data_IF_847296478414
#
_entry.id   IF_847296478414
#
_cell.length_a   1.000
_cell.length_b   1.000
_cell.length_c   1.000
_cell.angle_alpha   90.00
_cell.angle_beta   90.00
_cell.angle_gamma   90.00
#
_symmetry.space_group_name_H-M   'P 1'
#
loop_
_entity.id
_entity.type
_entity.pdbx_description
1 polymer ?
#
# COMPACT_ATOMS: atom_id res chain seq x y z
N UNK A 1 -8.15 26.09 -24.95
CA UNK A 1 -7.69 25.38 -24.27
C UNK A 1 -6.48 25.80 -23.34
N UNK A 2 -6.08 25.73 -22.03
CA UNK A 2 -5.32 26.59 -21.22
C UNK A 2 -4.18 25.59 -21.41
N UNK A 3 -3.00 26.31 -21.56
CA UNK A 3 -1.74 25.31 -21.49
C UNK A 3 -1.28 24.73 -19.92
N UNK A 4 -0.63 23.31 -19.93
CA UNK A 4 -0.35 23.32 -17.93
C UNK A 4 0.80 24.45 -17.90
N UNK A 5 0.03 25.09 -16.48
CA UNK A 5 1.23 26.05 -16.21
C UNK A 5 1.87 24.73 -14.76
N UNK A 6 3.32 25.07 -14.42
CA UNK A 6 4.09 24.52 -13.43
C UNK A 6 3.57 25.04 -12.35
N UNK A 7 2.89 24.68 -11.16
CA UNK A 7 2.45 25.40 -10.06
C UNK A 7 3.07 24.48 -9.02
N UNK A 8 4.20 23.42 -8.60
CA UNK A 8 4.94 23.30 -7.96
C UNK A 8 5.76 22.49 -8.46
N UNK A 9 7.22 22.27 -7.90
CA UNK A 9 8.12 21.06 -7.67
C UNK A 9 8.26 20.54 -6.22
N UNK A 10 8.16 19.38 -6.38
CA UNK A 10 8.67 18.68 -4.70
C UNK A 10 9.64 17.99 -4.89
N UNK A 11 10.31 17.72 -4.05
CA UNK A 11 11.35 16.34 -3.54
C UNK A 11 10.96 15.12 -2.78
N UNK A 12 11.01 13.62 -3.60
CA UNK A 12 10.54 12.60 -3.09
C UNK A 12 11.57 11.49 -3.16
N UNK A 13 12.75 12.27 -2.74
CA UNK A 13 14.13 11.42 -3.25
C UNK A 13 13.93 10.63 -1.63
N UNK A 14 14.11 11.16 -1.15
CA UNK A 14 13.89 9.95 0.60
C UNK A 14 12.48 9.42 0.51
N UNK A 15 11.99 8.76 -0.41
CA UNK A 15 10.96 7.57 -0.76
C UNK A 15 11.88 6.90 -1.61
N UNK A 16 13.03 6.82 -2.13
CA UNK A 16 14.16 5.64 -2.64
C UNK A 16 13.88 5.92 -4.14
N UNK A 17 14.29 4.93 -5.23
CA UNK A 17 14.47 4.87 -6.45
C UNK A 17 13.41 3.58 -6.59
N UNK A 18 12.78 3.45 -7.82
CA UNK A 18 12.14 2.67 -8.34
C UNK A 18 10.01 2.84 -7.61
N UNK A 19 9.94 3.79 -7.02
CA UNK A 19 8.98 4.00 -6.02
C UNK A 19 7.78 3.52 -6.98
N UNK A 20 6.72 4.11 -6.73
CA UNK A 20 5.15 4.16 -7.24
C UNK A 20 4.44 4.96 -6.05
N UNK A 21 2.91 5.59 -7.01
CA UNK A 21 2.50 6.44 -6.48
C UNK A 21 1.32 5.97 -6.17
N UNK A 22 0.38 6.06 -4.88
CA UNK A 22 -0.78 5.85 -4.84
C UNK A 22 -1.30 7.34 -3.97
N UNK A 23 -2.66 7.94 -4.02
CA UNK A 23 -3.51 9.50 -3.70
C UNK A 23 -4.24 8.96 -2.62
N UNK A 24 -4.51 9.45 -1.89
CA UNK A 24 -5.31 9.33 -0.35
C UNK A 24 -5.31 10.18 0.83
N UNK A 25 -6.67 10.55 1.15
CA UNK A 25 -7.18 11.32 1.76
C UNK A 25 -6.77 10.93 3.49
N UNK A 26 -5.52 10.77 3.75
CA UNK A 26 -4.83 10.24 5.03
C UNK A 26 -5.32 11.05 6.33
N UNK A 27 -5.25 12.38 6.25
CA UNK A 27 -5.59 13.42 7.03
C UNK A 27 -7.11 13.37 7.57
N UNK A 28 -7.91 13.34 6.93
CA UNK A 28 -9.35 13.86 6.57
C UNK A 28 -9.70 15.16 6.20
N UNK A 29 -9.26 15.69 5.79
CA UNK A 29 -9.18 17.00 5.49
C UNK A 29 -10.36 17.45 4.12
N UNK A 30 -9.72 16.38 3.29
CA UNK A 30 -10.31 16.72 2.08
C UNK A 30 -9.14 16.81 1.21
N UNK A 31 -8.14 17.18 1.37
CA UNK A 31 -6.94 17.04 0.52
C UNK A 31 -5.82 15.26 0.54
N UNK A 32 -6.01 15.14 -0.58
CA UNK A 32 -4.74 14.32 -0.71
C UNK A 32 -3.24 14.15 -0.35
N UNK A 33 -3.04 13.14 0.21
CA UNK A 33 -1.39 12.76 0.14
C UNK A 33 -0.94 11.96 -0.96
N UNK A 34 0.18 12.33 -1.17
CA UNK A 34 0.89 11.34 -2.15
C UNK A 34 1.78 10.20 -1.24
N UNK A 35 1.22 8.95 -1.18
CA UNK A 35 1.46 8.01 -0.89
C UNK A 35 3.08 7.14 -2.01
N UNK A 36 4.11 7.03 -1.49
CA UNK A 36 5.31 6.45 -2.12
C UNK A 36 5.59 4.96 -1.88
N UNK A 37 5.48 4.36 -2.54
CA UNK A 37 5.82 3.38 -1.99
C UNK A 37 7.21 2.44 -3.31
N UNK A 38 8.01 1.93 -2.08
CA UNK A 38 9.04 0.90 -2.93
C UNK A 38 9.20 -0.34 -2.82
N UNK A 39 8.80 -1.20 -3.61
CA UNK A 39 8.91 -2.50 -3.28
C UNK A 39 10.33 -2.84 -2.90
N UNK A 40 10.52 -4.06 -2.13
CA UNK A 40 12.13 -4.77 -1.83
C UNK A 40 12.80 -5.09 -3.40
N UNK A 41 14.04 -5.06 -3.35
CA UNK A 41 15.27 -5.37 -4.10
C UNK A 41 14.61 -6.47 -4.21
N UNK A 42 14.45 -7.35 -5.78
CA UNK A 42 14.67 -8.52 -6.42
C UNK A 42 15.39 -8.87 -7.51
N UNK A 43 16.00 -10.14 -7.66
CA UNK A 43 16.62 -9.98 -8.94
C UNK A 43 16.14 -10.59 -9.73
N UNK A 44 15.25 -11.39 -9.75
CA UNK A 44 13.85 -12.25 -10.22
C UNK A 44 13.18 -12.28 -9.71
N UNK A 45 12.16 -11.28 -10.49
CA UNK A 45 10.61 -11.00 -10.14
C UNK A 45 10.26 -11.92 -10.59
N UNK A 46 10.27 -12.89 -11.73
CA UNK A 46 9.21 -13.69 -12.70
C UNK A 46 8.11 -14.38 -12.12
N UNK A 47 8.14 -15.16 -10.72
CA UNK A 47 7.25 -16.48 -10.75
C UNK A 47 6.86 -15.84 -8.92
N UNK A 48 7.83 -14.66 -8.25
CA UNK A 48 7.35 -13.74 -7.05
C UNK A 48 6.93 -12.56 -7.19
N UNK A 49 5.65 -11.91 -6.57
CA UNK A 49 5.86 -10.97 -6.25
C UNK A 49 6.86 -9.72 -5.24
N UNK A 50 6.54 -8.91 -5.38
CA UNK A 50 7.49 -7.68 -4.51
C UNK A 50 6.71 -7.73 -3.34
N UNK A 51 7.37 -7.30 -2.20
CA UNK A 51 7.15 -6.92 -0.63
C UNK A 51 6.83 -5.62 -0.71
N UNK A 52 6.23 -4.38 0.03
CA UNK A 52 6.57 -2.93 0.27
C UNK A 52 7.76 -3.06 1.10
N UNK A 53 8.83 -2.07 0.74
CA UNK A 53 10.28 -2.40 2.10
C UNK A 53 9.93 -0.58 2.14
N UNK A 54 9.65 -0.07 1.80
CA UNK A 54 9.42 1.62 2.33
C UNK A 54 8.18 2.27 1.92
N UNK A 55 7.24 2.64 2.49
CA UNK A 55 6.50 3.90 2.32
C UNK A 55 6.60 5.13 3.06
N UNK A 56 6.47 6.24 2.36
CA UNK A 56 7.01 7.83 2.51
C UNK A 56 5.85 8.37 1.83
N UNK A 57 5.37 9.12 3.06
CA UNK A 57 4.06 10.23 2.64
C UNK A 57 4.46 11.58 2.53
N UNK A 58 3.98 12.44 2.14
CA UNK A 58 3.90 13.80 1.67
C UNK A 58 2.43 14.26 1.34
N UNK A 59 2.46 15.23 1.92
CA UNK A 59 1.41 16.06 1.34
C UNK A 59 1.41 16.74 0.10
N UNK A 60 0.62 17.22 -0.44
CA UNK A 60 0.72 17.41 -1.55
C UNK A 60 1.26 18.79 -2.38
N UNK A 61 2.04 19.97 -0.82
CA UNK A 61 2.82 20.64 -1.20
C UNK A 61 4.74 19.86 -0.91
N UNK A 62 4.56 18.39 -0.99
CA UNK A 62 5.88 18.17 -0.99
C UNK A 62 6.32 17.82 0.80
N UNK A 63 5.73 18.43 1.61
CA UNK A 63 6.26 17.64 2.88
C UNK A 63 6.05 16.83 3.78
N UNK A 64 7.04 16.37 3.32
CA UNK A 64 7.27 14.39 4.33
C UNK A 64 6.66 14.47 5.76
N UNK A 65 5.61 13.82 6.05
CA UNK A 65 4.60 13.43 7.20
C UNK A 65 5.20 12.31 7.82
N UNK A 66 5.16 11.10 7.23
CA UNK A 66 5.91 10.01 7.87
C UNK A 66 6.95 9.06 6.93
N UNK A 67 7.54 8.18 7.68
CA UNK A 67 8.09 6.76 6.60
C UNK A 67 8.12 5.84 7.72
N UNK A 68 7.71 4.60 6.90
CA UNK A 68 8.24 3.55 7.45
C UNK A 68 9.21 2.56 6.28
N UNK A 69 9.53 1.62 7.09
CA UNK A 69 10.53 0.98 6.44
C UNK A 69 12.04 2.07 5.80
N UNK A 70 13.40 1.66 5.13
CA UNK A 70 14.48 2.13 4.96
C UNK A 70 14.23 1.90 2.95
N UNK A 71 14.23 2.93 2.43
CA UNK A 71 14.56 2.84 0.90
C UNK A 71 15.68 1.88 0.66
N UNK A 72 15.35 0.89 -0.32
CA UNK A 72 16.95 0.16 -0.89
C UNK A 72 17.10 0.72 -1.97
N UNK A 73 18.46 1.09 -2.42
CA UNK A 73 19.02 1.44 -3.67
C UNK A 73 19.10 0.53 -4.72
N UNK A 74 18.72 1.19 -5.85
CA UNK A 74 18.39 -0.01 -7.16
C UNK A 74 17.39 -0.90 -7.01
N UNK A 75 16.61 -0.45 -5.84
CA UNK A 75 15.14 -1.17 -6.03
C UNK A 75 14.28 -0.72 -7.52
N UNK A 76 13.78 -1.44 -8.23
CA UNK A 76 12.94 -1.47 -9.29
C UNK A 76 11.55 -2.17 -9.64
N UNK A 77 10.51 -1.78 -9.52
CA UNK A 77 10.12 -3.25 -9.43
C UNK A 77 8.83 -2.98 -11.06
N UNK A 78 9.12 -3.98 -11.40
CA UNK A 78 8.45 -3.94 -13.19
C UNK A 78 6.79 -4.35 -13.06
N UNK A 79 6.81 -5.48 -11.85
CA UNK A 79 5.13 -5.69 -11.64
C UNK A 79 4.57 -5.14 -10.34
N UNK A 80 2.98 -5.63 -9.68
CA UNK A 80 2.60 -4.92 -8.41
C UNK A 80 3.23 -4.48 -7.27
N UNK A 81 2.92 -3.78 -6.75
CA UNK A 81 3.60 -3.08 -5.10
C UNK A 81 2.35 -3.27 -4.43
N UNK A 82 2.69 -4.28 -3.48
CA UNK A 82 1.23 -4.79 -2.82
C UNK A 82 0.60 -3.79 -1.71
N UNK A 83 0.57 -2.43 -2.04
CA UNK A 83 -0.65 -1.53 -1.46
C UNK A 83 -1.31 -0.94 -1.75
N UNK A 84 -2.63 -0.27 -0.85
CA UNK A 84 -3.79 0.19 -0.83
C UNK A 84 -4.08 0.86 0.10
N UNK A 85 -4.91 2.06 -0.64
CA UNK A 85 -5.52 3.16 0.50
C UNK A 85 -6.62 2.96 0.59
N UNK A 86 -6.86 3.16 2.07
CA UNK A 86 -8.85 2.74 1.96
C UNK A 86 -9.04 2.84 3.40
N UNK A 87 -10.22 3.26 4.06
CA UNK A 87 -10.76 3.08 5.63
C UNK A 87 -11.42 2.06 5.65
N UNK A 88 -10.78 0.90 5.52
CA UNK A 88 -10.80 -0.40 6.00
C UNK A 88 -11.58 -0.55 7.37
N UNK A 89 -11.23 -0.09 8.35
CA UNK A 89 -12.14 -0.38 9.87
C UNK A 89 -12.90 1.26 9.85
N UNK A 90 -13.61 1.43 8.90
CA UNK A 90 -14.93 2.37 9.03
C UNK A 90 -14.96 3.51 9.98
N UNK A 91 -13.75 3.93 10.48
CA UNK A 91 -13.36 4.96 11.14
C UNK A 91 -13.60 6.57 10.98
N UNK A 92 -13.89 6.54 9.52
CA UNK A 92 -13.28 7.66 8.28
C UNK A 92 -12.34 8.63 7.88
N UNK A 93 -11.60 7.82 8.22
CA UNK A 93 -10.00 8.02 7.97
C UNK A 93 -9.08 6.47 7.04
N UNK A 94 -8.59 7.17 6.52
CA UNK A 94 -8.12 6.03 5.33
C UNK A 94 -6.73 5.86 5.95
N UNK A 95 -6.55 4.36 6.18
CA UNK A 95 -5.11 3.57 6.52
C UNK A 95 -4.49 3.38 5.36
N UNK A 96 -3.13 2.89 5.00
CA UNK A 96 -2.47 2.17 4.30
C UNK A 96 -1.98 0.75 4.82
N UNK A 97 -2.90 -0.04 3.50
CA UNK A 97 -2.56 -1.67 3.84
C UNK A 97 -1.95 -1.85 2.92
N UNK A 98 -0.49 -2.63 3.81
CA UNK A 98 0.95 -2.62 2.60
C UNK A 98 1.44 -4.50 3.12
N UNK A 99 1.30 -5.25 2.19
CA UNK A 99 2.46 -6.77 2.65
C UNK A 99 3.59 -6.17 2.90
N UNK A 100 4.06 -6.35 4.18
CA UNK A 100 5.60 -5.77 4.48
C UNK A 100 5.98 -7.02 5.38
N UNK A 101 7.32 -7.33 4.99
CA UNK A 101 8.01 -8.19 6.34
C UNK A 101 7.32 -9.43 6.63
N UNK A 102 6.75 -10.38 5.34
CA UNK A 102 5.77 -11.19 5.69
C UNK A 102 4.46 -11.22 6.36
N UNK A 103 3.52 -9.97 6.63
CA UNK A 103 2.54 -9.54 6.97
C UNK A 103 1.87 -8.45 5.90
N UNK A 104 0.07 -8.84 5.92
CA UNK A 104 -0.44 -7.84 5.92
C UNK A 104 -0.50 -6.86 6.64
N UNK A 105 0.04 -5.81 6.69
CA UNK A 105 0.01 -4.39 7.76
C UNK A 105 -1.19 -3.17 7.36
N UNK A 106 -2.22 -2.87 8.38
CA UNK A 106 -2.97 -1.90 8.38
C UNK A 106 -2.63 -0.93 9.40
N UNK A 107 -1.67 0.30 8.72
CA UNK A 107 -1.14 1.44 9.05
C UNK A 107 -2.49 2.61 9.43
N UNK A 108 -1.92 3.33 10.32
CA UNK A 108 -2.54 4.59 10.81
C UNK A 108 -2.40 5.80 9.47
N UNK A 109 -2.84 5.89 8.41
CA UNK A 109 -3.07 7.01 7.50
C UNK A 109 -2.38 8.47 8.08
N UNK A 110 -2.77 8.91 9.33
CA UNK A 110 -2.37 10.22 9.51
C UNK A 110 -0.55 10.15 10.60
N UNK A 111 -0.54 8.72 10.56
CA UNK A 111 1.35 8.83 11.38
C UNK A 111 1.74 7.44 10.76
N UNK A 112 1.56 6.84 10.44
CA UNK A 112 2.21 5.40 10.13
C UNK A 112 2.28 4.18 11.27
N UNK A 113 1.49 4.35 12.52
CA UNK A 113 1.75 3.49 13.32
C UNK A 113 0.97 2.42 12.56
N UNK A 114 1.12 0.81 12.61
CA UNK A 114 0.28 -0.12 12.85
C UNK A 114 -0.63 -0.13 13.89
N UNK A 115 -1.98 -0.35 13.08
CA UNK A 115 -3.08 -0.35 13.95
C UNK A 115 -3.12 -2.07 13.99
N UNK A 116 -2.81 -2.94 13.34
CA UNK A 116 -3.41 -4.25 12.82
C UNK A 116 -2.45 -4.90 12.25
N UNK A 117 -2.03 -6.19 12.25
CA UNK A 117 -1.36 -6.76 10.80
C UNK A 117 -1.67 -8.60 11.00
N UNK A 118 -1.55 -8.95 10.03
CA UNK A 118 -1.64 -10.51 10.03
C UNK A 118 -0.96 -11.44 8.94
N UNK A 119 -0.94 -12.63 9.18
CA UNK A 119 0.42 -13.09 8.69
C UNK A 119 -0.33 -13.74 7.55
N UNK A 120 0.55 -13.81 6.31
CA UNK A 120 0.10 -14.15 4.66
C UNK A 120 -0.66 -15.38 4.41
N UNK A 121 -1.54 -15.95 4.05
CA UNK A 121 -2.33 -17.33 4.48
C UNK A 121 -1.22 -18.26 3.65
N UNK A 122 -0.24 -17.63 2.80
CA UNK A 122 0.88 -18.48 1.70
C UNK A 122 2.13 -17.52 2.02
N UNK A 123 3.22 -17.88 1.87
CA UNK A 123 4.19 -17.32 1.49
C UNK A 123 4.35 -16.42 0.69
N UNK A 124 4.09 -16.74 -0.46
CA UNK A 124 3.96 -15.94 -1.56
C UNK A 124 2.73 -15.19 -2.06
N UNK A 125 1.39 -15.04 -0.92
CA UNK A 125 0.22 -14.34 -0.91
C UNK A 125 0.30 -12.95 -1.04
N UNK A 126 0.93 -12.40 -1.86
CA UNK A 126 1.67 -10.92 -1.54
C UNK A 126 2.01 -10.03 -2.63
N UNK A 127 1.77 -10.51 -3.71
CA UNK A 127 1.80 -9.80 -5.13
C UNK A 127 0.97 -8.33 -4.90
N UNK A 128 -0.32 -9.03 -4.72
CA UNK A 128 -0.96 -7.47 -4.96
C UNK A 128 -2.20 -7.78 -3.73
N UNK A 129 -2.94 -6.90 -3.40
CA UNK A 129 -3.88 -6.41 -2.39
C UNK A 129 -5.18 -5.96 -3.06
N UNK A 130 -6.31 -6.71 -2.77
CA UNK A 130 -7.41 -6.15 -3.59
C UNK A 130 -8.85 -5.88 -2.15
N UNK A 131 -9.51 -4.81 -2.14
CA UNK A 131 -9.87 -4.22 -1.18
C UNK A 131 -11.99 -4.82 -1.88
N UNK A 132 -12.47 -5.58 -0.89
CA UNK A 132 -13.55 -5.92 -1.48
C UNK A 132 -14.77 -6.20 -0.80
N UNK A 133 -15.92 -6.39 -1.14
CA UNK A 133 -17.23 -6.49 0.04
C UNK A 133 -17.63 -8.42 -0.52
N UNK A 134 -16.73 -9.17 0.41
CA UNK A 134 -17.36 -10.59 -0.03
C UNK A 134 -18.38 -11.06 1.12
N UNK A 135 -18.57 -10.29 1.97
CA UNK A 135 -19.23 -11.00 3.31
C UNK A 135 -20.50 -9.88 3.72
N UNK A 136 -20.65 -8.90 2.65
CA UNK A 136 -21.96 -8.16 2.59
C UNK A 136 -22.21 -7.33 3.35
N UNK A 137 -21.05 -6.34 4.27
CA UNK A 137 -21.04 -5.65 4.81
C UNK A 137 -21.55 -3.83 4.19
N UNK A 138 -21.89 -3.24 4.80
CA UNK A 138 -22.12 -1.91 4.14
C UNK A 138 -21.26 -1.20 3.10
N UNK A 139 -20.28 -1.32 3.51
CA UNK A 139 -18.67 -1.26 2.52
C UNK A 139 -17.70 -2.30 2.66
N UNK A 140 -17.08 -2.13 1.57
CA UNK A 140 -16.05 -3.08 1.69
C UNK A 140 -15.09 -3.14 2.98
N UNK A 141 -14.80 -4.32 3.22
CA UNK A 141 -14.12 -4.86 4.64
C UNK A 141 -13.05 -5.47 4.59
N UNK A 142 -13.24 -6.61 3.18
CA UNK A 142 -12.73 -8.05 3.36
C UNK A 142 -11.56 -7.68 1.86
N UNK A 143 -10.33 -8.93 2.30
CA UNK A 143 -9.29 -8.34 1.71
C UNK A 143 -8.55 -9.65 0.65
N UNK A 144 -8.49 -9.34 -0.66
CA UNK A 144 -7.80 -10.14 -1.25
C UNK A 144 -6.77 -10.29 -1.61
N UNK A 145 -5.75 -11.36 -1.45
CA UNK A 145 -4.85 -11.58 -1.69
C UNK A 145 -3.94 -12.51 -2.98
N UNK A 146 -3.41 -12.40 -3.76
CA UNK A 146 -3.13 -13.12 -4.62
C UNK A 146 -1.09 -13.85 -5.08
N UNK A 147 -0.87 -14.43 -5.65
CA UNK A 147 0.56 -14.93 -5.97
C UNK A 147 0.75 -14.28 -7.64
N UNK A 148 1.67 -14.25 -7.87
CA UNK A 148 2.05 -13.78 -9.23
C UNK A 148 0.65 -14.22 -10.48
N UNK A 149 0.55 -15.39 -10.46
CA UNK A 149 -0.35 -16.38 -11.39
C UNK A 149 -1.64 -17.19 -11.33
N UNK A 150 -1.02 -17.58 -10.22
CA UNK A 150 -1.95 -19.13 -9.50
C UNK A 150 -3.00 -18.63 -8.98
N UNK A 151 -2.70 -18.27 -7.36
CA UNK A 151 -3.76 -18.30 -6.37
C UNK A 151 -4.03 -17.15 -5.93
N UNK A 152 -5.30 -17.41 -5.53
CA UNK A 152 -6.07 -15.92 -4.68
C UNK A 152 -6.16 -16.61 -3.74
N UNK A 153 -6.46 -15.71 -2.06
CA UNK A 153 -6.92 -15.82 -1.48
C UNK A 153 -7.76 -14.97 -0.68
N UNK A 154 -9.45 -14.88 0.15
CA UNK A 154 -9.60 -14.26 0.37
C UNK A 154 -9.85 -14.11 1.88
N UNK A 155 -10.22 -13.26 2.36
CA UNK A 155 -9.88 -13.06 4.26
C UNK A 155 -10.66 -11.68 4.31
N UNK A 156 -11.20 -11.68 5.50
CA UNK A 156 -11.79 -11.21 6.58
C UNK A 156 -10.34 -9.77 6.70
N UNK A 157 -11.30 -8.61 7.13
CA UNK A 157 -10.04 -7.86 7.76
C UNK A 157 -9.02 -8.07 9.11
N UNK A 158 -9.53 -9.22 9.44
CA UNK A 158 -8.87 -9.83 11.00
C UNK A 158 -7.69 -10.65 10.16
N UNK A 159 -7.77 -11.07 9.36
CA UNK A 159 -6.53 -12.41 8.69
C UNK A 159 -7.35 -13.58 8.93
N UNK A 160 -8.59 -13.46 8.66
CA UNK A 160 -9.28 -15.08 8.44
C UNK A 160 -9.92 -15.37 7.52
N UNK A 161 -9.23 -16.59 6.49
CA UNK A 161 -9.37 -16.79 5.60
C UNK A 161 -11.14 -17.37 5.63
N UNK A 162 -11.83 -16.51 4.22
CA UNK A 162 -13.14 -17.03 3.66
C UNK A 162 -12.67 -17.88 3.53
N UNK A 163 -12.44 -18.27 1.97
CA UNK A 163 -12.38 -19.26 1.01
C UNK A 163 -11.05 -18.91 0.15
N UNK A 164 -10.27 -19.81 -0.73
CA UNK A 164 -9.16 -19.91 -1.70
C UNK A 164 -9.56 -21.20 -2.72
#
# INVERSE_FOLDING_TARGET
>A
FSEPVLITTIDISDAGEGKRMLLGDLTGDGRLEMIMMQGDKMDDDRYIGHEVNCITVYDCDGKKLWQIGDPTKGSSTGSDIPAQVYDIDQDGFNEVLACMGGKLRILNGKDGKEKSSFAYPHPNAHDCIIIANLTGNNKPQDIILKDRYDQIWAMDRTGKQLWT
#
